data_IF_961281509189
#
_entry.id   IF_961281509189
#
_cell.length_a   1.000
_cell.length_b   1.000
_cell.length_c   1.000
_cell.angle_alpha   90.00
_cell.angle_beta   90.00
_cell.angle_gamma   90.00
#
_symmetry.space_group_name_H-M   'P 1'
#
loop_
_entity.id
_entity.type
_entity.pdbx_description
1 polymer ?
#
# COMPACT_ATOMS: atom_id res chain seq x y z
N UNK A 1 -5.99 -17.00 13.42
CA UNK A 1 -4.75 -17.58 14.50
C UNK A 1 -5.36 -17.33 15.84
N UNK A 2 -4.85 -15.71 15.84
CA UNK A 2 -5.24 -15.60 17.41
C UNK A 2 -6.95 -15.86 17.94
N UNK A 3 -7.73 -15.24 17.14
CA UNK A 3 -9.15 -15.61 17.76
C UNK A 3 -9.37 -17.43 17.50
N UNK A 4 -8.52 -18.08 16.93
CA UNK A 4 -8.77 -19.53 17.41
C UNK A 4 -8.01 -20.05 18.48
N UNK A 5 -6.60 -19.75 19.16
CA UNK A 5 -6.11 -20.08 19.96
C UNK A 5 -7.09 -19.37 21.22
N UNK A 6 -7.56 -18.34 21.61
CA UNK A 6 -8.30 -18.07 22.44
C UNK A 6 -9.70 -18.96 22.76
N UNK A 7 -10.61 -18.87 21.39
CA UNK A 7 -11.33 -20.14 21.42
C UNK A 7 -11.11 -21.64 21.97
N UNK A 8 -9.57 -22.04 22.02
CA UNK A 8 -9.29 -23.40 22.42
C UNK A 8 -9.11 -23.08 24.06
N UNK A 9 -9.16 -21.90 24.16
CA UNK A 9 -8.66 -21.75 25.79
C UNK A 9 -7.58 -21.34 26.67
N UNK A 10 -5.97 -20.45 25.48
CA UNK A 10 -4.95 -20.24 25.51
C UNK A 10 -5.12 -18.75 25.54
N UNK A 11 -4.71 -18.52 26.68
CA UNK A 11 -4.64 -16.67 27.18
C UNK A 11 -3.55 -16.26 26.27
N UNK A 12 -3.37 -16.37 25.00
CA UNK A 12 -2.34 -15.20 24.42
C UNK A 12 -2.88 -14.10 23.40
N UNK A 13 -1.37 -13.14 23.93
CA UNK A 13 -1.71 -12.02 22.87
C UNK A 13 -1.13 -12.17 21.79
N UNK A 14 -1.90 -11.12 20.63
CA UNK A 14 -1.30 -10.95 19.45
C UNK A 14 -0.31 -11.14 18.84
N UNK A 15 0.96 -10.62 19.41
CA UNK A 15 2.16 -10.75 19.54
C UNK A 15 3.27 -11.95 19.66
N UNK A 16 2.84 -12.49 20.63
CA UNK A 16 3.07 -13.95 21.30
C UNK A 16 2.84 -15.08 19.84
N UNK A 17 1.59 -14.63 19.46
CA UNK A 17 1.15 -15.52 17.89
C UNK A 17 2.09 -15.26 16.81
N UNK A 18 2.02 -14.09 16.72
CA UNK A 18 2.94 -13.69 15.31
C UNK A 18 4.60 -14.02 15.77
N UNK A 19 5.26 -14.33 16.96
CA UNK A 19 6.28 -14.69 17.37
C UNK A 19 6.30 -15.70 16.56
N UNK A 20 5.17 -16.76 17.32
CA UNK A 20 5.57 -18.27 16.95
C UNK A 20 5.27 -18.69 15.77
N UNK A 21 4.12 -17.88 14.90
CA UNK A 21 4.03 -18.09 13.28
C UNK A 21 5.47 -17.85 12.73
N UNK A 22 5.89 -16.98 13.02
CA UNK A 22 7.42 -16.37 12.33
C UNK A 22 8.46 -17.83 12.71
N UNK A 23 8.43 -17.90 13.72
CA UNK A 23 9.64 -19.13 14.59
C UNK A 23 9.06 -20.29 13.28
N UNK A 24 8.01 -21.10 13.11
CA UNK A 24 7.16 -22.30 12.19
C UNK A 24 7.57 -22.12 11.31
N UNK A 25 7.41 -20.26 10.75
CA UNK A 25 7.64 -20.13 8.89
C UNK A 25 6.24 -20.18 8.55
N UNK A 26 5.12 -20.18 9.26
CA UNK A 26 3.86 -19.79 9.00
C UNK A 26 3.50 -18.62 8.72
N UNK A 27 3.06 -18.10 7.39
CA UNK A 27 2.06 -16.87 6.76
C UNK A 27 0.99 -17.44 6.93
N UNK A 28 0.00 -16.12 6.66
CA UNK A 28 -1.37 -15.56 6.05
C UNK A 28 -1.43 -15.99 4.75
N UNK A 29 -2.39 -16.79 4.71
CA UNK A 29 -2.78 -17.53 3.07
C UNK A 29 -3.59 -16.31 2.60
N UNK A 30 -4.22 -15.32 3.22
CA UNK A 30 -4.48 -13.84 2.44
C UNK A 30 -3.58 -13.30 2.07
N UNK A 31 -3.83 -12.60 0.49
CA UNK A 31 -3.24 -12.21 -0.24
C UNK A 31 -3.70 -10.64 0.16
N UNK A 32 -2.47 -9.79 0.13
CA UNK A 32 -2.64 -8.24 0.54
C UNK A 32 -3.45 -7.88 -0.67
N UNK A 33 -3.39 -6.54 -1.05
CA UNK A 33 -3.95 -5.55 -2.26
C UNK A 33 -2.65 -5.68 -3.55
N UNK A 34 -2.48 -6.91 -4.63
CA UNK A 34 -1.59 -6.94 -5.30
C UNK A 34 -1.39 -5.95 -6.13
N UNK A 35 -1.48 -4.45 -5.81
CA UNK A 35 -1.72 -3.50 -6.47
C UNK A 35 -0.37 -3.07 -7.49
N UNK A 36 1.03 -4.25 -7.08
CA UNK A 36 1.97 -4.05 -7.62
C UNK A 36 2.20 -5.03 -8.51
N UNK A 37 1.61 -6.11 -9.10
CA UNK A 37 1.16 -6.91 -10.71
C UNK A 37 0.79 -5.81 -11.60
N UNK A 38 1.66 -5.96 -12.12
CA UNK A 38 1.09 -5.46 -14.02
C UNK A 38 0.77 -6.53 -14.60
N UNK A 39 -0.50 -5.94 -14.70
CA UNK A 39 -1.37 -6.59 -16.29
C UNK A 39 -0.06 -7.35 -16.78
N UNK A 40 -0.15 -8.57 -17.13
CA UNK A 40 0.80 -9.02 -18.57
C UNK A 40 0.73 -8.03 -19.72
N UNK A 41 -0.18 -7.69 -20.56
CA UNK A 41 -0.35 -7.39 -21.56
C UNK A 41 0.10 -5.51 -21.57
N UNK A 42 0.36 -4.92 -19.96
CA UNK A 42 0.31 -3.28 -19.47
C UNK A 42 2.06 -3.20 -19.78
N UNK A 43 1.82 -2.31 -21.48
CA UNK A 43 3.28 -1.95 -21.47
C UNK A 43 3.80 -0.63 -20.63
N UNK A 44 5.40 -1.34 -20.39
CA UNK A 44 5.90 -0.11 -19.58
C UNK A 44 6.02 1.00 -20.43
N UNK A 45 5.69 1.98 -19.67
CA UNK A 45 6.56 3.34 -20.29
C UNK A 45 7.84 3.79 -19.57
N UNK A 46 8.29 4.45 -20.10
CA UNK A 46 9.29 4.76 -19.46
C UNK A 46 9.39 6.41 -18.62
N UNK A 47 9.87 6.33 -17.59
CA UNK A 47 9.84 7.40 -16.91
C UNK A 47 10.71 9.23 -17.06
N UNK A 48 9.61 9.85 -18.38
CA UNK A 48 10.60 10.80 -19.18
C UNK A 48 11.14 12.16 -18.33
N UNK A 49 11.34 11.66 -16.97
CA UNK A 49 11.88 12.91 -16.53
C UNK A 49 13.12 12.23 -15.83
N UNK A 50 13.35 11.11 -15.76
CA UNK A 50 14.75 10.32 -15.54
C UNK A 50 15.92 11.14 -16.10
N UNK A 51 16.95 11.69 -15.42
CA UNK A 51 17.87 12.56 -15.90
C UNK A 51 17.58 13.85 -16.36
N UNK A 52 16.81 14.59 -16.26
CA UNK A 52 16.30 15.74 -16.93
C UNK A 52 16.46 16.81 -15.43
N UNK A 53 17.88 17.54 -15.36
CA UNK A 53 17.27 18.54 -14.57
C UNK A 53 16.52 19.81 -14.72
N UNK A 54 15.76 19.75 -13.19
CA UNK A 54 14.79 20.93 -12.90
C UNK A 54 15.82 21.75 -12.42
N UNK A 55 16.03 23.42 -13.52
CA UNK A 55 16.31 24.62 -12.86
C UNK A 55 15.82 25.81 -13.04
N UNK A 56 14.19 25.72 -13.38
CA UNK A 56 13.90 27.04 -13.56
C UNK A 56 12.21 26.62 -12.94
N UNK A 57 11.71 27.52 -12.55
CA UNK A 57 9.95 27.21 -12.85
C UNK A 57 9.29 27.10 -13.95
N UNK A 58 8.51 26.49 -13.75
CA UNK A 58 7.54 26.30 -14.77
C UNK A 58 8.10 24.76 -16.15
N UNK A 59 8.82 24.55 -15.35
CA UNK A 59 9.82 23.28 -15.90
C UNK A 59 8.95 21.94 -15.91
N UNK A 60 8.75 21.34 -14.99
CA UNK A 60 8.36 20.34 -14.18
C UNK A 60 7.13 20.61 -13.38
N UNK A 61 5.88 20.03 -14.24
CA UNK A 61 4.83 20.02 -13.00
C UNK A 61 4.37 18.49 -12.07
N UNK A 62 3.88 18.39 -10.97
CA UNK A 62 3.59 17.55 -10.13
C UNK A 62 2.53 17.80 -9.64
N UNK A 63 1.80 16.48 -10.55
CA UNK A 63 0.20 16.31 -10.12
C UNK A 63 -0.64 14.90 -9.25
N UNK A 64 -1.21 15.30 -8.30
CA UNK A 64 -1.84 13.80 -7.36
C UNK A 64 -3.09 14.18 -7.04
N UNK A 65 -4.02 12.62 -7.49
CA UNK A 65 -5.38 12.96 -6.74
C UNK A 65 -5.66 12.19 -5.68
N UNK A 66 -6.13 13.03 -4.80
CA UNK A 66 -6.29 11.66 -3.42
C UNK A 66 -7.48 12.04 -3.02
N UNK A 67 -8.76 10.67 -2.79
CA UNK A 67 -9.63 10.90 -2.21
C UNK A 67 -9.65 10.20 -0.71
N UNK A 68 -10.39 12.01 -0.28
CA UNK A 68 -10.35 11.88 1.39
C UNK A 68 -12.06 11.26 1.66
N UNK A 69 -12.17 10.67 2.01
CA UNK A 69 -13.42 9.80 2.97
C UNK A 69 -13.87 11.32 3.96
N UNK A 70 -15.19 11.23 3.71
CA UNK A 70 -16.14 12.00 4.47
C UNK A 70 -16.95 11.30 5.34
N UNK A 71 -17.41 11.95 6.12
CA UNK A 71 -18.31 11.38 7.45
C UNK A 71 -19.49 11.06 6.46
N UNK A 72 -20.17 11.27 5.37
CA UNK A 72 -21.08 11.28 4.34
C UNK A 72 -19.98 11.53 2.66
N UNK A 73 -19.99 10.56 2.23
CA UNK A 73 -19.33 10.16 0.86
C UNK A 73 -17.90 10.44 0.56
N UNK A 74 -17.40 11.12 -0.07
CA UNK A 74 -15.91 11.55 -0.89
C UNK A 74 -15.91 12.59 -1.44
N UNK A 75 -14.55 13.48 -1.08
CA UNK A 75 -14.36 14.66 -1.45
C UNK A 75 -13.20 13.89 -2.76
N UNK A 76 -12.67 14.71 -3.48
CA UNK A 76 -11.74 14.43 -4.80
C UNK A 76 -10.33 15.49 -4.75
N UNK A 77 -9.80 15.45 -3.80
CA UNK A 77 -8.62 16.53 -4.11
C UNK A 77 -7.43 16.20 -5.14
N UNK A 78 -7.27 17.04 -5.92
CA UNK A 78 -6.28 17.36 -7.12
C UNK A 78 -5.05 18.13 -6.27
N UNK A 79 -3.97 18.12 -6.12
CA UNK A 79 -2.83 19.24 -6.35
C UNK A 79 -1.99 19.50 -7.58
N UNK A 80 -2.11 20.20 -7.44
CA UNK A 80 -0.60 21.02 -8.75
C UNK A 80 0.53 21.74 -7.84
N UNK A 81 1.53 21.06 -8.43
CA UNK A 81 2.82 21.49 -7.89
C UNK A 81 3.54 22.14 -9.07
N UNK A 82 4.14 23.17 -9.35
CA UNK A 82 5.17 23.72 -9.87
C UNK A 82 6.61 23.18 -9.48
#
# INVERSE_FOLDING_TARGET
>A
MVVFLVRLGHDIKRRGVQKLMRAMGLGGMAPGPNTSLAHPERKVYPYLLRGVPVVRPNQVWSTDITYIRLAHGFAYLVAIID
#
